data_IF_398787287403
#
_entry.id   IF_398787287403
#
_cell.length_a   1.000
_cell.length_b   1.000
_cell.length_c   1.000
_cell.angle_alpha   90.00
_cell.angle_beta   90.00
_cell.angle_gamma   90.00
#
_symmetry.space_group_name_H-M   'P 1'
#
loop_
_entity.id
_entity.type
_entity.pdbx_description
1 polymer ?
#
# COMPACT_ATOMS: atom_id res chain seq x y z
N UNK A 1 27.42 9.53 -7.36
CA UNK A 1 26.46 8.01 -7.38
C UNK A 1 27.02 7.59 -8.62
N UNK A 2 27.83 6.63 -8.56
CA UNK A 2 27.74 5.92 -9.93
C UNK A 2 26.32 5.22 -10.80
N UNK A 3 26.45 5.74 -11.72
CA UNK A 3 24.42 6.00 -12.37
C UNK A 3 24.13 3.92 -12.33
N UNK A 4 25.08 3.47 -12.23
CA UNK A 4 24.20 1.66 -11.60
C UNK A 4 24.17 1.64 -10.51
N UNK A 5 24.69 2.32 -9.77
CA UNK A 5 23.94 2.53 -8.18
C UNK A 5 22.94 3.32 -8.25
N UNK A 6 22.33 4.34 -8.76
CA UNK A 6 21.21 5.35 -8.62
C UNK A 6 20.15 4.28 -9.67
N UNK A 7 20.81 3.56 -10.81
CA UNK A 7 19.54 2.85 -11.35
C UNK A 7 19.05 1.49 -10.65
N UNK A 8 19.89 1.17 -9.70
CA UNK A 8 19.72 -0.30 -8.93
C UNK A 8 18.74 0.36 -7.89
N UNK A 9 19.13 1.50 -7.21
CA UNK A 9 18.42 2.05 -6.61
C UNK A 9 16.85 2.38 -7.17
N UNK A 10 16.82 2.89 -7.80
CA UNK A 10 15.11 3.53 -8.69
C UNK A 10 14.31 1.83 -8.92
N UNK A 11 14.89 1.21 -9.60
CA UNK A 11 14.41 -0.67 -9.68
C UNK A 11 14.02 -1.11 -8.59
N UNK A 12 14.97 -0.92 -7.46
CA UNK A 12 14.21 -1.66 -6.27
C UNK A 12 13.23 -0.66 -5.53
N UNK A 13 12.66 0.43 -5.43
CA UNK A 13 11.86 1.50 -5.20
C UNK A 13 10.67 1.41 -5.85
N UNK A 14 10.33 0.61 -7.21
CA UNK A 14 9.61 0.64 -7.86
C UNK A 14 8.90 -0.70 -7.45
N UNK A 15 9.98 -1.28 -7.63
CA UNK A 15 9.13 -2.99 -7.11
C UNK A 15 8.88 -3.09 -6.10
N UNK A 16 9.49 -2.56 -4.72
CA UNK A 16 8.85 -2.28 -3.67
C UNK A 16 7.38 -2.00 -3.48
N UNK A 17 7.22 -0.44 -3.77
CA UNK A 17 5.67 0.20 -4.27
C UNK A 17 4.29 -0.67 -5.11
N UNK A 18 5.48 -1.68 -6.18
CA UNK A 18 4.35 -2.78 -6.88
C UNK A 18 3.87 -3.17 -5.97
N UNK A 19 5.01 -4.18 -4.99
CA UNK A 19 4.51 -5.19 -3.92
C UNK A 19 3.56 -4.70 -2.87
N UNK A 20 3.66 -3.61 -2.24
CA UNK A 20 3.08 -2.51 -1.54
C UNK A 20 1.58 -2.23 -2.13
N UNK A 21 1.59 -2.61 -3.49
CA UNK A 21 0.26 -1.63 -4.06
C UNK A 21 -0.62 -3.29 -4.30
N UNK A 22 0.10 -4.50 -4.49
CA UNK A 22 -0.77 -5.61 -5.04
C UNK A 22 -0.62 -5.98 -3.73
N UNK A 23 -0.45 -5.72 -2.49
CA UNK A 23 -0.89 -6.04 -0.94
C UNK A 23 -2.21 -5.64 -0.55
N UNK A 24 -1.60 -4.19 -1.12
CA UNK A 24 -3.25 -3.57 -0.53
C UNK A 24 -4.13 -4.29 -1.39
N UNK A 25 -4.32 -4.24 -2.66
CA UNK A 25 -4.94 -4.74 -3.57
C UNK A 25 -5.90 -5.83 -2.87
N UNK A 26 -5.00 -7.16 -2.28
CA UNK A 26 -5.32 -8.45 -2.83
C UNK A 26 -6.02 -8.25 -0.63
N UNK A 27 -5.64 -7.20 0.06
CA UNK A 27 -6.30 -7.30 1.46
C UNK A 27 -7.58 -6.14 1.44
N UNK A 28 -7.88 -5.46 0.59
CA UNK A 28 -9.36 -4.88 -0.23
C UNK A 28 -10.20 -6.20 -0.43
N UNK A 29 -9.77 -6.99 -1.60
CA UNK A 29 -10.13 -8.08 -1.82
C UNK A 29 -10.72 -9.26 -0.54
N UNK A 30 -10.13 -9.61 0.29
CA UNK A 30 -9.95 -9.97 1.83
C UNK A 30 -11.23 -9.59 2.16
N UNK A 31 -11.12 -8.05 2.46
CA UNK A 31 -11.91 -7.31 3.16
C UNK A 31 -13.72 -6.92 2.76
N UNK A 32 -13.44 -7.07 1.86
CA UNK A 32 -14.51 -7.42 0.70
C UNK A 32 -15.60 -8.43 0.98
N UNK A 33 -14.61 -9.86 0.52
CA UNK A 33 -14.97 -11.62 1.40
C UNK A 33 -15.31 -11.49 2.53
N UNK A 34 -14.74 -10.88 3.30
CA UNK A 34 -15.22 -10.90 4.71
C UNK A 34 -16.26 -10.09 4.93
N UNK A 35 -16.59 -9.18 4.19
CA UNK A 35 -17.74 -8.24 4.73
C UNK A 35 -19.09 -8.69 3.90
N UNK A 36 -18.71 -9.27 2.76
CA UNK A 36 -20.35 -10.46 2.23
C UNK A 36 -20.08 -11.31 3.04
N UNK A 37 -19.15 -11.97 3.54
CA UNK A 37 -19.87 -13.21 4.53
C UNK A 37 -20.60 -13.15 5.55
N UNK A 38 -20.38 -11.47 5.73
CA UNK A 38 -21.16 -11.26 7.25
C UNK A 38 -22.58 -10.25 6.73
N UNK A 39 -22.85 -10.17 5.76
CA UNK A 39 -24.11 -9.31 5.09
C UNK A 39 -23.83 -8.29 5.27
N UNK A 40 -23.14 -7.85 5.89
CA UNK A 40 -22.98 -5.85 5.97
C UNK A 40 -23.30 -5.61 4.50
N UNK A 41 -24.07 -4.54 4.72
CA UNK A 41 -24.40 -3.48 3.30
C UNK A 41 -23.55 -2.88 2.66
N UNK A 42 -23.89 -2.40 1.66
CA UNK A 42 -22.97 -1.56 0.46
C UNK A 42 -21.66 -0.46 1.55
N UNK A 43 -22.47 -0.21 2.72
CA UNK A 43 -22.04 1.65 3.15
C UNK A 43 -21.18 0.36 4.15
N UNK A 44 -21.71 -0.18 5.36
CA UNK A 44 -20.54 -0.76 6.18
C UNK A 44 -19.30 -1.78 5.71
N UNK A 45 -19.36 -2.26 4.30
CA UNK A 45 -18.30 -2.95 3.72
C UNK A 45 -17.77 -1.81 3.50
N UNK A 46 -17.70 -0.93 2.22
CA UNK A 46 -16.96 0.32 1.99
C UNK A 46 -16.47 0.85 2.96
N UNK A 47 -16.75 1.20 4.48
CA UNK A 47 -16.39 1.81 5.54
C UNK A 47 -15.29 0.89 6.24
N UNK A 48 -16.03 -0.27 5.87
CA UNK A 48 -14.68 -1.31 6.57
C UNK A 48 -13.47 -1.28 6.10
N UNK A 49 -13.57 -1.30 4.26
CA UNK A 49 -12.41 -1.65 3.67
C UNK A 49 -11.57 -0.26 3.89
N UNK A 50 -12.11 0.73 4.11
CA UNK A 50 -11.55 2.35 4.04
C UNK A 50 -10.82 2.24 5.40
N UNK A 51 -11.54 1.62 6.95
CA UNK A 51 -10.97 2.03 8.06
C UNK A 51 -9.62 0.43 7.81
N UNK A 52 -9.56 -0.36 7.10
CA UNK A 52 -8.63 -0.87 7.50
C UNK A 52 -7.25 -0.66 6.32
N UNK A 53 -7.70 -0.14 4.93
CA UNK A 53 -6.65 0.33 3.89
C UNK A 53 -6.21 1.47 4.10
N UNK A 54 -6.87 2.66 4.58
CA UNK A 54 -6.30 3.81 5.15
C UNK A 54 -4.87 3.70 6.12
N UNK A 55 -5.05 3.09 7.28
CA UNK A 55 -3.75 3.45 7.89
C UNK A 55 -2.41 2.56 7.05
N UNK A 56 -3.07 1.53 6.09
CA UNK A 56 -1.91 0.90 5.62
C UNK A 56 -1.41 2.34 4.40
N UNK A 57 -2.03 2.41 4.15
CA UNK A 57 -1.95 3.41 2.90
C UNK A 57 -1.37 4.76 3.30
N UNK A 58 -1.30 5.54 4.88
CA UNK A 58 -1.03 6.12 5.40
C UNK A 58 0.92 5.62 5.84
N UNK A 59 1.11 4.62 6.27
CA UNK A 59 1.87 3.85 6.69
C UNK A 59 3.19 3.93 5.25
N UNK A 60 2.70 3.38 4.09
CA UNK A 60 3.19 3.42 2.80
C UNK A 60 3.48 4.64 2.35
N UNK A 61 2.59 5.86 2.45
CA UNK A 61 3.32 7.21 2.10
C UNK A 61 4.40 7.50 3.55
N UNK A 62 4.09 7.53 4.27
CA UNK A 62 4.79 8.12 5.04
C UNK A 62 6.27 7.19 4.77
N UNK A 63 6.86 5.71 4.63
CA UNK A 63 7.77 5.07 4.59
C UNK A 63 8.73 5.89 3.07
N UNK A 64 7.92 6.16 1.91
CA UNK A 64 8.20 6.98 1.39
C UNK A 64 9.19 8.46 0.84
N UNK A 65 7.43 9.66 1.75
CA UNK A 65 8.38 10.32 2.72
C UNK A 65 9.78 10.28 3.29
N UNK A 66 9.24 9.67 4.39
CA UNK A 66 10.92 9.43 5.33
C UNK A 66 12.14 9.00 4.01
N UNK A 67 12.14 8.31 2.87
CA UNK A 67 12.93 7.64 2.68
C UNK A 67 13.83 8.62 1.92
N UNK A 68 12.44 9.74 1.19
CA UNK A 68 13.48 10.99 0.63
C UNK A 68 14.22 11.71 1.52
N UNK A 69 13.78 12.34 2.80
CA UNK A 69 13.95 12.91 3.60
C UNK A 69 15.82 12.12 4.27
N UNK A 70 16.21 11.12 4.45
CA UNK A 70 17.10 10.04 4.41
C UNK A 70 18.15 10.30 3.31
N UNK A 71 17.70 10.65 2.20
CA UNK A 71 19.11 10.84 0.77
C UNK A 71 19.09 11.96 0.64
N UNK A 72 18.93 13.08 1.66
CA UNK A 72 19.39 14.50 1.54
C UNK A 72 20.69 14.28 2.59
#
# INVERSE_FOLDING_TARGET
MDNHGFFNFVLYKLLTITLEFIALYLLILLSEWFAEKKGYNLFERAWLITLISMPILTLIIWTIIIGRFHLF
#
